data_IF_541540993045
#
_entry.id   IF_541540993045
#
_cell.length_a   1.000
_cell.length_b   1.000
_cell.length_c   1.000
_cell.angle_alpha   90.00
_cell.angle_beta   90.00
_cell.angle_gamma   90.00
#
_symmetry.space_group_name_H-M   'P 1'
#
loop_
_entity.id
_entity.type
_entity.pdbx_description
1 polymer ?
#
# COMPACT_ATOMS: atom_id res chain seq x y z
N UNK A 1 -26.92 2.44 0.76
CA UNK A 1 -25.21 1.71 1.32
C UNK A 1 -25.09 1.43 2.52
N UNK A 2 -24.80 0.37 2.80
CA UNK A 2 -25.27 -0.04 4.05
C UNK A 2 -23.96 0.71 5.27
N UNK A 3 -22.58 0.51 4.75
CA UNK A 3 -21.59 0.62 5.00
C UNK A 3 -21.77 1.98 6.39
N UNK A 4 -22.05 3.35 5.11
CA UNK A 4 -22.35 4.23 5.79
C UNK A 4 -22.68 4.30 6.74
N UNK A 5 -23.85 3.36 7.45
CA UNK A 5 -25.15 3.87 8.71
C UNK A 5 -23.81 3.42 9.83
N UNK A 6 -22.26 2.62 8.86
CA UNK A 6 -21.37 1.79 10.49
C UNK A 6 -20.41 2.57 10.29
N UNK A 7 -20.66 3.91 9.84
CA UNK A 7 -19.54 5.17 9.87
C UNK A 7 -19.59 5.41 11.11
N UNK A 8 -19.40 5.88 12.20
CA UNK A 8 -19.87 6.36 13.68
C UNK A 8 -19.20 7.95 13.54
N UNK A 9 -19.92 8.49 14.06
CA UNK A 9 -18.76 10.26 14.84
C UNK A 9 -17.83 9.92 14.96
N UNK A 10 -17.35 9.37 15.46
CA UNK A 10 -16.17 8.95 16.00
C UNK A 10 -15.29 8.08 14.96
N UNK A 11 -14.04 8.28 14.83
CA UNK A 11 -12.87 8.17 14.10
C UNK A 11 -11.50 7.50 15.69
N UNK A 12 -11.08 6.45 14.96
CA UNK A 12 -9.67 6.16 15.47
C UNK A 12 -9.23 7.20 16.57
N UNK A 13 -8.42 8.25 15.90
CA UNK A 13 -8.03 9.68 16.91
C UNK A 13 -8.45 10.45 17.81
N UNK A 14 -10.05 10.83 17.45
CA UNK A 14 -10.85 10.96 18.35
C UNK A 14 -11.18 10.20 19.56
N UNK A 15 -10.95 8.75 19.43
CA UNK A 15 -11.30 7.53 20.15
C UNK A 15 -9.96 7.59 21.20
N UNK A 16 -8.88 7.46 20.85
CA UNK A 16 -7.74 7.14 21.41
C UNK A 16 -7.38 9.17 22.32
N UNK A 17 -7.95 9.71 22.19
CA UNK A 17 -7.75 11.26 22.73
C UNK A 17 -8.72 11.56 23.99
N UNK A 18 -9.88 10.78 23.86
CA UNK A 18 -10.68 10.56 24.90
C UNK A 18 -10.92 9.05 25.82
N UNK A 19 -9.78 8.60 25.57
CA UNK A 19 -9.98 7.25 26.68
C UNK A 19 -8.79 7.61 28.04
N UNK A 20 -9.54 6.76 28.52
CA UNK A 20 -8.73 7.11 29.90
C UNK A 20 -7.51 5.33 29.89
N UNK A 21 -7.53 4.93 28.99
CA UNK A 21 -6.39 3.82 29.32
C UNK A 21 -5.79 4.21 28.63
N UNK A 22 -4.39 3.36 29.12
CA UNK A 22 -2.97 3.88 28.69
C UNK A 22 -2.61 2.95 27.43
N UNK A 23 -2.15 4.38 26.52
CA UNK A 23 -1.74 3.43 25.18
C UNK A 23 -0.35 2.94 25.32
N UNK A 24 -0.13 2.22 24.43
CA UNK A 24 1.58 1.97 24.40
C UNK A 24 1.68 1.14 22.42
N UNK A 25 2.92 1.22 22.36
CA UNK A 25 3.08 1.31 21.16
C UNK A 25 4.04 -0.38 20.29
N UNK A 26 3.27 -1.03 19.71
CA UNK A 26 3.90 -2.32 19.33
C UNK A 26 4.76 -2.18 18.26
N UNK A 27 5.95 -1.80 18.21
CA UNK A 27 6.81 -1.58 17.54
C UNK A 27 7.69 -0.22 17.58
N UNK A 28 8.38 -0.24 16.50
CA UNK A 28 9.47 0.91 16.72
C UNK A 28 10.01 1.64 14.87
N UNK A 29 10.58 2.49 15.07
CA UNK A 29 10.87 2.64 13.59
C UNK A 29 10.16 3.67 12.84
N UNK A 30 10.34 3.77 11.40
CA UNK A 30 9.29 5.04 10.87
C UNK A 30 7.99 4.80 10.57
N UNK A 31 7.18 4.11 10.95
CA UNK A 31 5.87 3.74 11.05
C UNK A 31 5.34 4.01 12.65
N UNK A 32 6.28 3.84 13.28
CA UNK A 32 6.26 4.58 14.82
C UNK A 32 6.38 5.78 14.70
N UNK A 33 7.41 6.80 14.44
CA UNK A 33 7.75 8.00 13.86
C UNK A 33 6.69 8.78 13.22
N UNK A 34 5.57 8.03 12.28
CA UNK A 34 4.56 8.62 11.53
C UNK A 34 3.56 8.94 12.59
N UNK A 35 2.95 7.81 13.16
CA UNK A 35 1.60 7.62 13.73
C UNK A 35 2.37 8.18 15.67
N UNK A 36 3.37 8.69 15.93
CA UNK A 36 3.43 9.50 17.05
C UNK A 36 3.35 10.95 16.47
N UNK A 37 3.95 11.30 15.56
CA UNK A 37 3.11 12.25 14.70
C UNK A 37 1.82 13.19 14.54
N UNK A 38 1.27 11.67 14.53
CA UNK A 38 -0.11 12.30 14.41
C UNK A 38 -0.89 12.11 16.24
N UNK A 39 -0.28 11.34 16.42
CA UNK A 39 -0.37 11.20 17.93
C UNK A 39 -0.54 12.75 18.59
N UNK A 40 1.08 13.59 18.50
CA UNK A 40 0.90 14.43 18.89
C UNK A 40 -0.06 15.57 18.83
N UNK A 41 -0.16 15.60 17.34
CA UNK A 41 -1.40 16.90 16.92
C UNK A 41 -2.52 16.45 17.25
N UNK A 42 -3.25 15.60 17.56
CA UNK A 42 -4.15 14.91 18.26
C UNK A 42 -4.68 15.30 19.99
N UNK A 43 -2.60 15.36 20.82
CA UNK A 43 -2.66 15.72 22.24
C UNK A 43 -2.71 13.95 22.91
N UNK A 44 -2.44 12.85 21.86
CA UNK A 44 -2.44 12.20 22.38
C UNK A 44 -1.07 11.19 22.90
N UNK A 45 -1.37 10.83 24.22
CA UNK A 45 0.01 10.16 24.63
C UNK A 45 0.03 9.14 24.97
N UNK A 46 1.50 8.51 24.12
CA UNK A 46 1.94 7.45 23.96
C UNK A 46 2.91 6.89 25.51
N UNK A 47 2.80 5.94 26.09
CA UNK A 47 3.38 5.98 27.04
C UNK A 47 4.39 5.08 27.38
N UNK A 48 4.81 4.33 26.64
CA UNK A 48 5.35 3.05 26.27
C UNK A 48 5.39 2.52 25.08
N UNK A 49 6.88 1.75 24.58
CA UNK A 49 7.45 1.04 23.26
C UNK A 49 7.71 -0.52 23.67
N UNK A 50 7.10 -1.45 23.11
CA UNK A 50 7.51 -2.49 22.97
C UNK A 50 7.26 -3.40 21.86
N UNK A 51 8.53 -4.16 21.66
CA UNK A 51 8.47 -5.48 20.95
C UNK A 51 7.87 -6.89 21.55
N UNK A 52 7.97 -7.82 20.74
CA UNK A 52 7.51 -9.07 20.52
C UNK A 52 8.46 -9.60 21.56
N UNK A 53 8.19 -10.57 22.94
CA UNK A 53 8.96 -11.26 23.65
C UNK A 53 10.57 -11.69 22.91
N UNK A 54 10.37 -12.37 21.83
CA UNK A 54 11.67 -13.20 21.16
C UNK A 54 12.50 -11.61 20.54
N UNK A 55 11.88 -10.82 20.48
CA UNK A 55 12.59 -9.64 19.64
C UNK A 55 13.45 -8.32 20.89
N UNK A 56 13.26 -8.70 22.27
CA UNK A 56 13.54 -7.22 22.53
C UNK A 56 15.43 -7.37 22.87
N UNK A 57 15.82 -6.17 22.51
CA UNK A 57 17.43 -6.05 22.37
C UNK A 57 17.84 -4.87 23.23
N UNK A 58 17.22 -4.90 24.40
CA UNK A 58 17.75 -3.57 25.18
C UNK A 58 17.63 -2.71 24.36
N UNK A 59 17.03 -2.11 23.45
CA UNK A 59 17.11 -0.77 22.77
C UNK A 59 16.50 0.61 23.19
N UNK A 60 16.66 1.78 23.19
CA UNK A 60 15.86 2.21 23.72
C UNK A 60 15.35 3.37 22.47
N UNK A 61 14.07 3.89 22.48
CA UNK A 61 13.46 4.50 21.43
C UNK A 61 12.39 5.33 21.89
N UNK A 62 12.64 6.91 21.61
CA UNK A 62 12.42 8.03 21.69
C UNK A 62 13.33 8.59 23.49
N UNK A 63 13.97 8.05 23.81
CA UNK A 63 14.33 8.34 25.05
C UNK A 63 14.16 7.17 26.11
N UNK A 64 12.80 6.04 25.68
CA UNK A 64 12.46 5.16 26.55
C UNK A 64 12.97 3.92 26.39
N UNK A 65 13.00 2.98 27.15
CA UNK A 65 13.58 1.27 27.31
C UNK A 65 12.26 0.38 26.47
N UNK A 66 12.73 0.11 25.71
CA UNK A 66 11.79 -0.92 24.77
C UNK A 66 11.54 -2.00 25.21
N UNK A 67 10.00 -2.17 25.79
CA UNK A 67 9.73 -3.56 26.80
C UNK A 67 9.21 -4.97 26.16
N UNK A 68 9.29 -5.69 26.53
CA UNK A 68 8.25 -7.01 26.13
C UNK A 68 7.09 -6.68 26.00
N UNK A 69 6.26 -7.67 25.52
CA UNK A 69 5.11 -7.77 25.75
C UNK A 69 4.60 -8.06 26.73
N UNK A 70 5.25 -9.19 27.45
CA UNK A 70 4.68 -9.58 28.66
C UNK A 70 4.94 -8.37 29.80
N UNK A 71 6.16 -7.74 29.46
CA UNK A 71 6.68 -6.24 30.63
C UNK A 71 5.03 -5.44 30.71
N UNK A 72 4.73 -5.34 29.57
CA UNK A 72 4.03 -4.23 29.07
C UNK A 72 2.41 -4.54 29.99
N UNK A 73 2.14 -6.27 29.68
CA UNK A 73 0.78 -6.61 30.37
C UNK A 73 0.88 -6.72 31.68
N UNK A 74 1.94 -7.09 32.22
CA UNK A 74 2.16 -7.19 34.06
C UNK A 74 2.28 -5.83 34.32
N UNK A 75 2.85 -4.33 33.82
CA UNK A 75 2.99 -3.25 34.13
C UNK A 75 1.47 -2.65 34.08
N UNK A 76 0.61 -2.73 32.81
CA UNK A 76 -0.63 -1.94 32.84
C UNK A 76 -1.60 -2.61 33.10
N UNK A 77 -1.86 -3.96 32.76
CA UNK A 77 -2.93 -5.11 32.79
C UNK A 77 -3.69 -4.88 31.52
N UNK A 78 -3.99 -5.92 30.96
CA UNK A 78 -4.24 -6.39 29.55
C UNK A 78 -5.92 -5.33 29.64
N UNK A 79 -6.96 -5.11 30.34
CA UNK A 79 -7.77 -4.52 30.22
C UNK A 79 -7.85 -3.01 30.53
N UNK A 80 -6.69 -2.42 30.82
CA UNK A 80 -6.53 -0.95 30.74
C UNK A 80 -5.63 -0.36 29.84
N UNK A 81 -5.37 -1.79 28.58
CA UNK A 81 -4.35 -1.52 27.78
C UNK A 81 -4.76 -0.99 25.89
N UNK A 82 -4.63 -0.37 25.66
CA UNK A 82 -4.89 0.02 24.05
C UNK A 82 -3.10 -0.30 23.52
N UNK A 83 -3.19 -0.89 22.54
CA UNK A 83 -2.15 -1.50 21.53
C UNK A 83 -1.94 -0.45 20.37
N UNK A 84 -0.83 0.34 19.97
CA UNK A 84 -1.13 1.04 18.32
C UNK A 84 0.23 -0.11 17.93
N UNK A 85 -0.71 -0.85 16.72
CA UNK A 85 0.38 -1.45 15.76
C UNK A 85 1.47 -0.48 14.96
N UNK A 86 2.34 -0.56 15.06
CA UNK A 86 3.36 0.92 14.25
C UNK A 86 4.14 -0.26 13.38
N UNK A 87 4.10 -1.07 12.75
CA UNK A 87 4.70 -1.98 11.37
C UNK A 87 3.97 -2.67 10.70
N UNK A 88 4.27 -3.10 9.14
CA UNK A 88 3.57 -3.65 8.20
C UNK A 88 4.48 -5.29 8.35
N UNK A 89 3.37 -6.27 8.12
CA UNK A 89 3.70 -7.67 7.54
C UNK A 89 2.66 -8.64 6.96
N UNK A 90 3.16 -8.86 6.03
CA UNK A 90 2.21 -10.44 5.50
C UNK A 90 2.87 -11.85 6.09
N UNK A 91 3.31 -11.79 6.62
CA UNK A 91 3.79 -12.80 6.96
C UNK A 91 2.97 -13.68 7.91
N UNK A 92 2.57 -14.91 7.36
CA UNK A 92 1.47 -15.52 8.72
C UNK A 92 1.90 -15.93 10.01
N UNK A 93 3.21 -16.26 9.96
CA UNK A 93 3.47 -16.34 12.01
C UNK A 93 3.12 -14.68 12.52
N UNK A 94 3.63 -13.55 11.95
CA UNK A 94 3.20 -12.44 12.57
C UNK A 94 1.72 -12.12 12.49
N UNK A 95 1.39 -12.41 11.25
CA UNK A 95 -0.70 -11.92 11.38
C UNK A 95 -1.79 -12.58 12.59
N UNK A 96 -0.63 -14.53 12.81
CA UNK A 96 -1.36 -14.78 14.21
C UNK A 96 -0.84 -14.18 15.43
N UNK A 97 0.33 -13.63 15.03
CA UNK A 97 0.69 -12.93 16.68
C UNK A 97 -0.13 -11.34 16.74
N UNK A 98 -0.47 -10.66 15.42
CA UNK A 98 -1.63 -9.80 15.94
C UNK A 98 -2.82 -10.25 16.07
N UNK A 99 -3.19 -11.22 15.97
CA UNK A 99 -4.61 -11.73 16.13
C UNK A 99 -4.64 -12.08 17.41
N UNK A 100 -3.14 -12.94 17.82
CA UNK A 100 -3.36 -13.02 19.27
C UNK A 100 -3.30 -11.89 20.54
N UNK A 101 -2.19 -10.76 19.78
CA UNK A 101 -2.22 -9.42 21.01
C UNK A 101 -3.86 -8.75 20.86
N UNK A 102 -4.51 -8.77 19.81
CA UNK A 102 -5.76 -8.44 19.11
C UNK A 102 -7.09 -9.03 19.91
N UNK A 103 -6.52 -10.49 20.57
CA UNK A 103 -7.88 -10.64 21.66
C UNK A 103 -7.51 -10.94 22.83
N UNK A 104 -6.33 -10.58 23.40
CA UNK A 104 -5.88 -10.15 24.32
C UNK A 104 -5.94 -8.77 25.44
N UNK A 105 -5.63 -8.03 24.55
CA UNK A 105 -5.72 -6.57 24.47
C UNK A 105 -6.36 -5.70 23.62
N UNK A 106 -7.12 -4.77 23.79
CA UNK A 106 -7.48 -3.44 23.06
C UNK A 106 -6.66 -3.52 21.99
N UNK A 107 -6.39 -3.86 20.57
CA UNK A 107 -4.98 -3.28 19.30
C UNK A 107 -6.21 -2.54 18.25
N UNK A 108 -5.38 -1.64 17.72
CA UNK A 108 -5.25 -1.13 16.33
C UNK A 108 -4.54 -0.95 15.68
N UNK A 109 -4.61 -1.35 14.58
CA UNK A 109 -3.36 -0.36 13.26
C UNK A 109 -3.66 0.64 12.92
N UNK A 110 -3.21 2.18 13.63
CA UNK A 110 -3.47 3.25 13.01
C UNK A 110 -3.09 3.10 11.61
N UNK A 111 -4.51 3.32 10.50
CA UNK A 111 -4.07 3.98 9.20
C UNK A 111 -3.39 5.30 8.73
N UNK A 112 -2.05 5.26 8.75
CA UNK A 112 -1.02 6.74 8.17
C UNK A 112 -0.72 6.13 6.52
N UNK A 113 -0.56 7.25 5.83
CA UNK A 113 -0.44 7.53 4.72
C UNK A 113 1.20 7.01 4.58
N UNK A 114 1.42 6.12 3.14
CA UNK A 114 2.56 5.42 2.41
C UNK A 114 3.40 7.07 2.73
N UNK A 115 2.78 7.55 1.75
CA UNK A 115 3.02 9.17 0.75
C UNK A 115 2.08 10.15 1.14
N UNK A 116 2.34 11.13 1.59
CA UNK A 116 1.90 12.49 1.48
C UNK A 116 1.20 12.79 3.00
N UNK A 117 0.73 14.04 3.28
CA UNK A 117 0.31 14.21 4.56
C UNK A 117 -0.99 14.06 5.00
N UNK A 118 -1.81 13.89 4.08
CA UNK A 118 -3.47 13.93 4.03
C UNK A 118 -3.55 12.36 5.18
N UNK A 119 -4.38 12.81 6.14
CA UNK A 119 -4.58 11.91 6.87
C UNK A 119 -6.15 10.91 6.72
N UNK A 120 -6.46 10.00 6.41
CA UNK A 120 -7.48 9.52 6.51
C UNK A 120 -8.70 9.62 7.31
N UNK A 121 -9.18 10.66 8.50
CA UNK A 121 -9.82 10.98 9.28
C UNK A 121 -11.24 11.06 9.12
N UNK A 122 -12.48 11.30 10.10
CA UNK A 122 -13.68 11.73 9.81
C UNK A 122 -13.90 12.89 9.05
N UNK A 123 -13.40 14.19 9.13
CA UNK A 123 -12.94 15.03 8.62
C UNK A 123 -12.73 15.24 6.88
N UNK A 124 -11.80 14.05 6.69
CA UNK A 124 -11.38 13.47 5.21
C UNK A 124 -11.87 13.27 4.57
N UNK A 125 -13.09 12.22 5.51
CA UNK A 125 -14.43 10.99 4.58
C UNK A 125 -14.82 12.24 4.77
N UNK A 126 -15.40 12.99 5.16
CA UNK A 126 -16.57 14.04 5.20
C UNK A 126 -16.85 14.59 4.03
N UNK A 127 -15.04 15.06 3.87
CA UNK A 127 -15.05 16.52 2.61
C UNK A 127 -14.83 15.36 1.63
N UNK A 128 -14.32 14.30 1.39
CA UNK A 128 -14.28 13.12 -0.04
C UNK A 128 -15.82 12.05 -0.06
N UNK A 129 -16.99 12.21 0.38
CA UNK A 129 -17.98 11.40 0.71
C UNK A 129 -18.60 10.78 -0.93
N UNK A 130 -18.26 12.39 -1.73
CA UNK A 130 -19.42 12.48 -2.76
C UNK A 130 -18.67 11.38 -3.89
N UNK A 131 -16.90 11.38 -3.59
CA UNK A 131 -15.94 10.67 -4.70
C UNK A 131 -16.08 9.83 -4.07
N UNK A 132 -16.20 8.99 -2.51
CA UNK A 132 -15.45 7.64 -2.35
C UNK A 132 -17.40 7.06 -1.98
N UNK A 133 -18.26 7.60 -2.41
CA UNK A 133 -19.88 6.85 -2.85
C UNK A 133 -19.36 6.62 -4.50
N UNK A 134 -19.00 7.37 -5.58
CA UNK A 134 -19.02 7.49 -7.11
C UNK A 134 -17.59 6.40 -6.92
N UNK A 135 -16.99 6.31 -6.38
CA UNK A 135 -16.19 5.30 -7.13
C UNK A 135 -16.70 3.75 -6.43
N UNK A 136 -17.54 3.39 -5.10
CA UNK A 136 -18.19 2.41 -4.81
C UNK A 136 -18.56 2.10 -5.77
N UNK A 137 -19.71 2.75 -6.27
CA UNK A 137 -20.54 2.48 -7.55
C UNK A 137 -20.27 2.13 -9.02
N UNK A 138 -18.70 2.48 -8.92
CA UNK A 138 -17.93 1.79 -10.11
C UNK A 138 -17.78 0.49 -10.05
N UNK A 139 -17.54 0.27 -8.56
CA UNK A 139 -16.95 -1.65 -8.33
C UNK A 139 -18.59 -2.71 -9.16
N UNK A 140 -17.58 -4.15 -9.73
CA UNK A 140 -18.03 -4.36 -10.76
C UNK A 140 -18.83 -5.61 -9.45
N UNK A 141 -18.11 -6.28 -8.57
CA UNK A 141 -18.87 -7.22 -7.92
C UNK A 141 -19.16 -7.29 -6.18
N UNK A 142 -19.62 -7.89 -5.80
CA UNK A 142 -20.15 -7.93 -4.55
C UNK A 142 -19.08 -7.73 -3.10
N UNK A 143 -17.65 -8.71 -3.81
CA UNK A 143 -16.33 -9.08 -2.84
C UNK A 143 -15.59 -7.95 -3.40
N UNK A 144 -15.71 -6.70 -4.39
CA UNK A 144 -14.79 -5.78 -4.20
C UNK A 144 -15.57 -4.29 -3.63
N UNK A 145 -16.75 -4.52 -3.45
CA UNK A 145 -17.90 -3.43 -2.77
C UNK A 145 -17.81 -4.00 -0.86
N UNK A 146 -17.55 -5.10 -0.77
CA UNK A 146 -17.30 -5.92 0.96
C UNK A 146 -15.86 -5.10 1.07
N UNK A 147 -14.71 -5.57 -0.20
CA UNK A 147 -13.48 -4.98 0.59
C UNK A 147 -13.51 -3.30 0.57
N UNK A 148 -13.79 -2.55 -0.32
CA UNK A 148 -13.67 -1.23 -0.25
C UNK A 148 -14.35 -1.00 1.08
N UNK A 149 -15.78 -1.24 1.34
CA UNK A 149 -16.01 -1.11 2.64
C UNK A 149 -15.35 -1.13 3.71
N UNK A 150 -15.06 -2.50 3.75
CA UNK A 150 -13.95 -2.48 5.03
C UNK A 150 -12.87 -1.96 4.74
N UNK A 151 -12.21 -1.64 3.98
CA UNK A 151 -10.99 -0.53 4.06
C UNK A 151 -11.41 0.60 4.38
N UNK A 152 -12.24 1.24 4.20
CA UNK A 152 -12.78 2.43 4.41
C UNK A 152 -13.30 2.14 6.51
N UNK A 153 -13.78 1.46 6.72
CA UNK A 153 -13.93 1.27 7.73
C UNK A 153 -12.59 1.33 8.62
N UNK A 154 -11.86 0.04 8.47
CA UNK A 154 -10.55 0.00 8.97
C UNK A 154 -9.72 1.53 8.59
N UNK A 155 -9.57 2.48 7.72
CA UNK A 155 -8.96 3.25 7.34
C UNK A 155 -9.59 4.37 8.94
N UNK A 156 -10.95 4.54 9.04
CA UNK A 156 -11.51 5.51 10.13
C UNK A 156 -11.20 4.59 11.42
N UNK A 157 -10.83 3.32 11.74
CA UNK A 157 -11.11 3.00 13.22
C UNK A 157 -9.61 2.48 13.59
N UNK A 158 -9.00 1.99 12.59
CA UNK A 158 -8.08 0.83 12.58
C UNK A 158 -8.26 -0.38 13.12
N UNK A 159 -8.90 -0.73 13.53
CA UNK A 159 -9.49 -2.56 13.95
C UNK A 159 -8.94 -3.24 12.54
N UNK A 160 -8.41 -4.22 13.26
CA UNK A 160 -7.74 -5.30 12.31
C UNK A 160 -8.51 -6.11 12.09
N UNK A 161 -10.44 -6.58 12.55
CA UNK A 161 -10.71 -7.52 11.83
C UNK A 161 -11.64 -6.91 10.60
N UNK A 162 -11.18 -5.68 10.57
CA UNK A 162 -12.07 -5.14 8.78
C UNK A 162 -10.93 -5.66 7.46
N UNK A 163 -9.90 -6.07 8.60
CA UNK A 163 -8.60 -6.05 7.21
C UNK A 163 -8.96 -7.96 7.12
N UNK A 164 -8.94 -8.36 7.73
CA UNK A 164 -9.13 -10.18 7.91
C UNK A 164 -10.79 -10.36 6.95
N UNK A 165 -11.49 -9.29 7.37
CA UNK A 165 -12.76 -9.61 6.46
C UNK A 165 -12.68 -9.42 5.09
N UNK A 166 -11.51 -8.56 4.39
CA UNK A 166 -11.01 -8.36 3.36
C UNK A 166 -10.15 -8.88 2.28
N UNK A 167 -9.83 -9.94 2.99
CA UNK A 167 -8.63 -10.53 2.02
C UNK A 167 -9.11 -11.55 0.98
N UNK A 168 -8.40 -11.39 -0.15
CA UNK A 168 -8.87 -12.14 -1.40
C UNK A 168 -7.34 -13.22 -1.71
N UNK A 169 -7.70 -13.99 -2.82
CA UNK A 169 -7.00 -14.50 -3.45
C UNK A 169 -6.49 -13.96 -4.36
N UNK A 170 -4.80 -14.67 -4.22
CA UNK A 170 -3.61 -13.64 -5.12
C UNK A 170 -4.10 -14.75 -7.14
N UNK A 171 -4.39 -15.87 -6.47
CA UNK A 171 -4.44 -16.89 -7.68
C UNK A 171 -6.11 -16.75 -8.33
N UNK A 172 -6.91 -16.03 -7.79
CA UNK A 172 -8.07 -15.36 -8.12
C UNK A 172 -8.06 -14.04 -8.91
N UNK A 173 -7.01 -13.36 -8.30
CA UNK A 173 -6.78 -12.23 -8.62
C UNK A 173 -6.20 -12.64 -10.19
N UNK A 174 -5.34 -13.28 -10.54
CA UNK A 174 -4.64 -12.82 -11.64
C UNK A 174 -5.40 -13.73 -12.85
N UNK A 175 -6.39 -15.04 -12.40
CA UNK A 175 -7.36 -15.74 -12.88
C UNK A 175 -8.31 -14.36 -13.77
N UNK A 176 -8.60 -13.40 -12.91
CA UNK A 176 -9.93 -12.37 -12.92
C UNK A 176 -8.91 -11.51 -14.16
N UNK A 177 -7.62 -11.24 -13.67
CA UNK A 177 -7.18 -9.80 -14.79
C UNK A 177 -7.18 -10.93 -16.35
N UNK A 178 -7.02 -12.52 -16.32
CA UNK A 178 -7.17 -13.09 -17.55
C UNK A 178 -5.28 -13.13 -17.88
N UNK A 179 -4.52 -13.33 -17.14
CA UNK A 179 -2.77 -13.43 -16.82
C UNK A 179 -2.31 -14.79 -17.91
N UNK A 180 -2.86 -15.70 -17.98
CA UNK A 180 -2.50 -16.73 -19.10
C UNK A 180 -2.37 -16.24 -20.81
N UNK A 181 -2.95 -15.30 -20.62
CA UNK A 181 -3.07 -14.77 -22.12
C UNK A 181 -2.31 -13.70 -22.28
N UNK A 182 -1.19 -13.55 -20.72
CA UNK A 182 -0.51 -12.16 -21.66
C UNK A 182 0.98 -12.15 -21.88
N UNK A 183 0.82 -11.64 -23.22
CA UNK A 183 1.98 -12.00 -23.56
C UNK A 183 3.35 -10.61 -23.76
N UNK A 184 2.57 -9.78 -23.63
CA UNK A 184 3.66 -8.13 -23.22
C UNK A 184 3.10 -7.79 -22.01
N UNK A 185 3.79 -7.43 -20.87
CA UNK A 185 3.71 -7.00 -19.74
C UNK A 185 4.67 -5.17 -19.44
N UNK A 186 4.20 -4.17 -18.26
CA UNK A 186 5.04 -3.80 -17.87
C UNK A 186 4.44 -3.78 -16.23
N UNK A 187 5.77 -3.76 -15.51
CA UNK A 187 6.17 -3.63 -14.02
C UNK A 187 6.40 -2.50 -14.00
N UNK A 188 5.23 -1.39 -13.31
CA UNK A 188 6.02 0.07 -12.58
C UNK A 188 6.33 -0.17 -11.43
N UNK A 189 7.31 -0.22 -10.94
CA UNK A 189 7.75 -0.63 -9.47
C UNK A 189 8.23 -2.06 -9.14
N UNK A 190 9.41 -2.50 -10.36
CA UNK A 190 10.33 -3.97 -10.14
C UNK A 190 10.32 -4.21 -9.19
N UNK A 191 10.75 -3.54 -8.05
CA UNK A 191 12.24 -3.36 -6.86
C UNK A 191 13.35 -4.43 -7.67
N UNK A 192 13.03 -5.72 -7.19
CA UNK A 192 14.71 -6.25 -7.34
C UNK A 192 13.96 -7.81 -8.23
N UNK A 193 12.93 -7.37 -8.75
CA UNK A 193 12.10 -8.09 -10.04
C UNK A 193 11.36 -9.49 -9.27
N UNK A 194 10.97 -9.07 -8.00
CA UNK A 194 10.12 -10.51 -7.07
C UNK A 194 8.83 -10.40 -8.24
N UNK A 195 8.31 -9.54 -8.66
CA UNK A 195 6.78 -8.92 -8.82
C UNK A 195 6.64 -9.81 -10.59
N UNK A 196 8.21 -9.36 -11.06
CA UNK A 196 8.74 -10.15 -12.51
C UNK A 196 8.45 -11.74 -12.34
N UNK A 197 9.07 -12.25 -11.03
CA UNK A 197 9.61 -13.78 -11.10
C UNK A 197 7.50 -14.20 -10.71
N UNK A 198 7.07 -13.57 -9.81
CA UNK A 198 5.33 -13.73 -9.43
C UNK A 198 4.50 -13.84 -11.34
N UNK A 199 4.79 -12.93 -12.25
CA UNK A 199 3.84 -13.08 -13.05
C UNK A 199 4.44 -14.00 -14.10
N UNK A 200 5.66 -14.43 -13.81
CA UNK A 200 6.12 -15.78 -15.04
C UNK A 200 5.00 -16.54 -14.44
N UNK A 201 4.82 -17.11 -12.88
CA UNK A 201 3.89 -18.19 -12.99
C UNK A 201 2.60 -18.16 -12.89
N UNK A 202 1.87 -16.95 -13.15
CA UNK A 202 0.73 -16.73 -14.00
C UNK A 202 0.85 -16.36 -15.13
N UNK A 203 2.06 -15.84 -16.23
CA UNK A 203 1.22 -15.98 -17.33
C UNK A 203 2.63 -16.97 -18.31
N UNK A 204 2.58 -18.32 -18.68
CA UNK A 204 3.49 -18.83 -19.17
C UNK A 204 3.68 -18.56 -21.05
N UNK A 205 2.97 -17.83 -21.25
CA UNK A 205 2.71 -17.04 -22.43
C UNK A 205 3.50 -16.16 -22.62
N UNK A 206 4.01 -15.60 -21.28
CA UNK A 206 5.15 -14.14 -21.70
C UNK A 206 6.02 -13.79 -22.25
N UNK A 207 6.10 -13.16 -23.42
CA UNK A 207 7.47 -12.57 -24.02
C UNK A 207 8.22 -12.16 -23.71
N UNK A 208 7.75 -10.95 -23.14
CA UNK A 208 8.45 -9.41 -22.75
C UNK A 208 7.43 -8.94 -22.02
N UNK A 209 8.87 -8.62 -21.07
CA UNK A 209 8.04 -7.63 -19.95
C UNK A 209 9.62 -6.42 -19.83
N UNK A 210 8.24 -5.28 -19.61
CA UNK A 210 9.17 -4.36 -19.20
C UNK A 210 9.02 -3.55 -17.66
N UNK A 211 10.56 -3.43 -17.22
CA UNK A 211 10.28 -3.82 -15.77
C UNK A 211 11.34 -2.10 -15.22
N UNK A 212 10.44 -1.32 -14.64
CA UNK A 212 10.68 0.09 -14.06
C UNK A 212 11.43 0.07 -12.65
N UNK A 213 12.43 0.44 -12.81
CA UNK A 213 12.96 0.85 -10.74
C UNK A 213 13.99 1.93 -10.82
N UNK A 214 13.13 2.82 -10.00
CA UNK A 214 14.46 4.42 -9.85
C UNK A 214 15.40 3.85 -8.62
N UNK A 215 15.34 3.55 -8.09
CA UNK A 215 16.30 2.86 -6.85
C UNK A 215 17.72 2.11 -7.77
N UNK A 216 18.74 2.92 -7.31
CA UNK A 216 19.55 2.24 -8.34
C UNK A 216 20.29 1.10 -7.65
N UNK A 217 20.27 1.06 -6.12
CA UNK A 217 20.31 -0.31 -5.75
C UNK A 217 19.28 -1.25 -6.08
N UNK A 218 18.08 -0.94 -5.94
CA UNK A 218 17.25 -2.42 -6.52
C UNK A 218 17.21 -2.57 -7.85
N UNK A 219 17.76 -1.61 -8.45
CA UNK A 219 17.63 -1.54 -10.14
C UNK A 219 18.93 -2.97 -10.91
N UNK A 220 20.23 -2.34 -9.35
CA UNK A 220 21.01 -3.39 -9.56
C UNK A 220 20.71 -4.92 -9.31
N UNK A 221 20.05 -4.97 -8.40
CA UNK A 221 18.88 -6.45 -8.15
C UNK A 221 18.47 -7.04 -9.29
N UNK A 222 17.71 -6.23 -9.83
CA UNK A 222 16.50 -6.33 -11.12
C UNK A 222 17.48 -6.80 -11.80
N UNK A 223 18.83 -5.82 -12.08
CA UNK A 223 19.53 -5.81 -13.64
C UNK A 223 20.22 -7.54 -13.43
N UNK A 224 20.68 -7.70 -11.98
CA UNK A 224 21.34 -9.24 -11.91
C UNK A 224 20.33 -10.15 -12.14
N UNK A 225 19.29 -10.05 -11.69
CA UNK A 225 17.88 -11.31 -11.79
C UNK A 225 17.97 -11.13 -13.35
N UNK A 226 17.95 -10.42 -14.15
CA UNK A 226 17.41 -10.03 -15.41
C UNK A 226 18.70 -10.60 -16.18
N UNK A 227 19.88 -10.64 -16.21
CA UNK A 227 21.14 -11.28 -16.76
C UNK A 227 21.09 -12.88 -16.12
N UNK A 228 20.77 -13.18 -14.94
CA UNK A 228 20.73 -14.84 -14.44
C UNK A 228 19.58 -15.16 -15.65
N UNK A 229 18.21 -14.81 -15.78
CA UNK A 229 17.39 -15.64 -16.22
C UNK A 229 17.32 -16.08 -17.34
N UNK A 230 16.67 -17.67 -17.45
CA UNK A 230 17.38 -18.54 -18.19
C UNK A 230 15.76 -19.03 -19.25
N UNK A 231 14.68 -18.00 -18.99
CA UNK A 231 13.53 -17.85 -19.78
C UNK A 231 13.72 -17.51 -21.33
N UNK A 232 12.64 -17.94 -22.13
CA UNK A 232 12.55 -17.39 -23.30
C UNK A 232 11.99 -15.99 -23.55
N UNK A 233 11.79 -15.52 -22.28
CA UNK A 233 11.05 -14.18 -22.41
C UNK A 233 11.98 -13.13 -22.40
N UNK A 234 11.65 -11.82 -22.86
CA UNK A 234 12.91 -10.48 -22.90
C UNK A 234 12.19 -10.17 -21.70
N UNK A 235 13.39 -9.62 -21.00
CA UNK A 235 13.30 -8.94 -19.72
C UNK A 235 13.79 -7.64 -19.89
N UNK A 236 13.59 -6.27 -20.28
CA UNK A 236 13.54 -5.17 -20.54
C UNK A 236 14.01 -4.26 -19.19
N UNK A 237 15.27 -3.91 -18.39
CA UNK A 237 15.32 -3.27 -17.14
C UNK A 237 15.30 -1.91 -17.73
N UNK A 238 14.57 -1.09 -16.57
CA UNK A 238 13.99 0.25 -17.41
C UNK A 238 14.65 0.95 -15.71
N UNK A 239 15.64 1.58 -15.65
CA UNK A 239 16.03 2.39 -14.92
C UNK A 239 15.55 4.04 -14.26
N UNK A 240 14.30 4.23 -14.56
CA UNK A 240 13.85 5.54 -14.21
C UNK A 240 12.16 5.25 -13.68
N UNK A 241 11.76 5.93 -13.31
CA UNK A 241 10.54 5.98 -12.37
C UNK A 241 9.93 6.04 -13.06
N UNK A 242 8.43 5.28 -13.09
CA UNK A 242 7.36 6.07 -14.01
C UNK A 242 6.63 7.19 -13.77
N UNK A 243 6.26 7.59 -14.43
CA UNK A 243 5.84 9.22 -14.30
C UNK A 243 5.15 9.85 -15.70
N UNK A 244 4.49 11.12 -15.66
CA UNK A 244 3.32 11.32 -17.15
C UNK A 244 4.43 11.95 -17.88
N UNK A 245 5.90 12.33 -17.50
CA UNK A 245 6.00 12.57 -18.74
C UNK A 245 7.94 12.41 -18.72
N UNK A 246 8.92 12.40 -19.42
CA UNK A 246 10.47 12.47 -19.65
C UNK A 246 10.90 13.54 -19.19
N UNK A 247 11.16 13.45 -18.08
CA UNK A 247 11.49 14.37 -16.94
C UNK A 247 12.54 13.79 -16.00
N UNK A 248 13.35 14.82 -15.43
CA UNK A 248 14.54 14.66 -13.93
C UNK A 248 13.50 14.65 -12.67
N UNK A 249 13.44 14.02 -11.85
CA UNK A 249 13.13 13.78 -10.58
C UNK A 249 13.64 13.73 -9.35
N UNK A 250 13.20 14.38 -8.11
CA UNK A 250 14.01 14.33 -6.86
C UNK A 250 13.24 13.08 -6.47
N UNK A 251 14.37 12.27 -6.01
CA UNK A 251 13.53 10.81 -5.56
C UNK A 251 14.29 10.47 -3.58
N UNK A 252 13.31 10.45 -3.00
CA UNK A 252 13.66 10.48 -1.19
C UNK A 252 14.28 8.96 -1.22
N UNK A 253 15.35 8.17 -1.59
CA UNK A 253 15.82 7.51 -1.94
C UNK A 253 16.46 6.69 -0.08
N UNK A 254 15.92 5.61 0.55
CA UNK A 254 16.58 4.80 1.87
C UNK A 254 16.64 3.63 1.48
N UNK A 255 16.62 3.19 0.03
CA UNK A 255 17.07 1.88 -0.55
C UNK A 255 16.25 0.89 0.15
N UNK A 256 15.05 1.24 0.48
CA UNK A 256 14.20 -0.10 1.57
C UNK A 256 12.88 0.29 0.33
N UNK A 257 11.28 -0.38 0.91
CA UNK A 257 10.25 -0.52 0.14
C UNK A 257 9.59 0.70 0.29
N UNK A 258 10.31 1.97 1.31
CA UNK A 258 9.44 3.05 1.13
C UNK A 258 10.11 4.16 0.25
N UNK A 259 10.68 3.90 -0.29
CA UNK A 259 11.88 4.97 -1.03
C UNK A 259 11.02 5.28 -2.23
N UNK A 260 10.24 6.79 -2.54
CA UNK A 260 9.25 7.04 -3.32
C UNK A 260 9.46 8.49 -3.51
N UNK A 261 9.01 8.96 -4.91
CA UNK A 261 8.90 10.90 -5.07
C UNK A 261 7.71 11.34 -4.29
N UNK A 262 8.26 10.89 -2.56
CA UNK A 262 7.72 12.18 -1.76
C UNK A 262 8.65 13.36 -1.28
N UNK A 263 8.06 14.90 -0.64
CA UNK A 263 8.50 15.65 -0.57
C UNK A 263 9.93 15.10 0.38
N UNK A 264 10.68 15.51 0.18
CA UNK A 264 11.89 15.23 0.88
C UNK A 264 11.84 15.80 2.19
N UNK A 265 12.05 15.01 2.98
CA UNK A 265 12.01 15.08 4.62
C UNK A 265 13.24 16.04 5.02
N UNK A 266 13.41 16.77 5.80
CA UNK A 266 14.74 17.40 6.35
C UNK A 266 16.14 16.88 6.26
N UNK A 267 15.87 15.63 6.47
CA UNK A 267 17.16 14.23 6.44
C UNK A 267 17.29 13.49 5.69
N UNK A 268 16.36 13.24 4.49
CA UNK A 268 16.57 12.24 3.98
C UNK A 268 17.96 12.75 2.77
N UNK A 269 18.25 11.93 2.34
CA UNK A 269 19.07 11.75 1.09
C UNK A 269 18.44 11.79 0.16
N UNK A 270 18.38 12.41 -0.81
CA UNK A 270 17.60 13.01 -2.39
C UNK A 270 18.48 12.39 -3.05
N UNK A 271 18.23 11.95 -4.49
CA UNK A 271 18.77 11.03 -5.11
C UNK A 271 18.30 11.80 -6.64
N UNK A 272 18.85 12.22 -7.70
CA UNK A 272 17.94 12.88 -8.88
C UNK A 272 17.83 11.45 -9.82
N UNK A 273 16.56 11.21 -10.37
CA UNK A 273 16.23 9.78 -10.96
C UNK A 273 15.45 10.66 -12.42
N UNK A 274 15.49 9.67 -13.21
CA UNK A 274 15.12 9.81 -14.52
C UNK A 274 13.40 9.67 -14.18
N UNK A 275 12.75 9.81 -14.61
CA UNK A 275 10.77 10.22 -15.00
C UNK A 275 10.86 9.66 -16.20
N UNK A 276 10.00 8.57 -16.68
CA UNK A 276 9.59 8.46 -18.04
C UNK A 276 8.80 7.74 -17.73
N UNK A 277 7.53 8.59 -18.74
CA UNK A 277 6.46 7.96 -19.42
C UNK A 277 6.34 6.50 -19.63
N UNK A 278 5.23 5.62 -19.78
CA UNK A 278 5.21 4.41 -20.35
C UNK A 278 5.39 4.43 -21.89
N UNK A 279 3.97 5.53 -22.16
CA UNK A 279 3.68 5.89 -23.71
C UNK A 279 5.17 5.92 -24.36
N UNK A 280 6.35 6.73 -24.00
CA UNK A 280 7.66 6.77 -24.23
C UNK A 280 8.37 5.97 -24.44
N UNK A 281 8.36 5.17 -23.63
CA UNK A 281 9.12 3.64 -23.96
C UNK A 281 8.52 2.71 -24.62
N UNK A 282 6.66 2.62 -24.42
CA UNK A 282 6.29 1.54 -25.60
C UNK A 282 5.89 1.99 -27.02
N UNK A 283 7.06 3.13 -27.40
CA UNK A 283 6.23 3.86 -28.61
C UNK A 283 5.28 3.14 -29.84
N UNK A 284 4.08 3.62 -28.80
CA UNK A 284 2.97 2.47 -29.60
C UNK A 284 3.01 1.21 -29.46
N UNK A 285 3.84 0.23 -29.36
CA UNK A 285 3.82 -1.48 -29.06
C UNK A 285 2.67 -1.50 -28.67
N UNK A 286 2.42 -2.56 -28.47
CA UNK A 286 1.04 -3.41 -27.41
C UNK A 286 1.42 -3.81 -25.91
N UNK A 287 0.69 -3.66 -24.95
CA UNK A 287 1.14 -4.51 -23.84
C UNK A 287 -0.28 -4.80 -23.71
N UNK A 288 -0.54 -6.10 -23.00
CA UNK A 288 -1.83 -6.64 -22.81
C UNK A 288 -1.87 -6.64 -20.77
N UNK A 289 -0.70 -6.06 -20.07
CA UNK A 289 -1.21 -5.91 -18.74
C UNK A 289 0.10 -4.55 -18.14
N UNK A 290 -0.81 -3.93 -17.65
CA UNK A 290 0.44 -2.82 -16.46
C UNK A 290 0.26 -3.26 -15.50
N UNK A 291 1.40 -3.29 -14.94
CA UNK A 291 1.45 -3.02 -12.59
C UNK A 291 1.78 -1.70 -12.59
N UNK A 292 0.90 -1.22 -11.74
CA UNK A 292 1.42 0.06 -10.76
C UNK A 292 1.42 0.01 -9.41
N UNK A 293 3.15 -0.31 -9.10
CA UNK A 293 2.97 -0.02 -7.75
C UNK A 293 4.41 0.81 -7.67
N UNK A 294 4.05 2.30 -7.42
CA UNK A 294 5.05 3.58 -7.73
C UNK A 294 5.57 4.23 -6.32
N UNK A 295 5.21 3.65 -5.56
CA UNK A 295 5.09 4.47 -4.07
C UNK A 295 4.24 5.53 -4.17
N UNK A 296 3.18 6.17 -4.39
CA UNK A 296 2.39 7.23 -4.38
C UNK A 296 2.58 8.33 -5.78
N UNK A 297 2.72 7.31 -6.57
CA UNK A 297 2.92 7.92 -8.62
C UNK A 297 2.26 7.41 -8.47
N UNK A 298 1.17 6.75 -8.66
CA UNK A 298 0.03 5.88 -9.53
C UNK A 298 -0.50 7.01 -10.33
N UNK A 299 -1.22 8.10 -9.80
CA UNK A 299 -1.96 9.12 -10.44
C UNK A 299 -0.98 9.59 -11.94
N UNK A 300 0.78 9.88 -11.79
CA UNK A 300 0.82 10.32 -13.04
C UNK A 300 1.60 9.36 -13.73
N UNK A 301 1.67 7.69 -12.75
CA UNK A 301 2.13 6.97 -13.98
C UNK A 301 1.10 6.56 -15.00
N UNK A 302 -0.14 6.70 -14.38
CA UNK A 302 -1.03 6.50 -15.17
C UNK A 302 -1.57 7.64 -16.33
N UNK A 303 -1.55 8.84 -16.07
CA UNK A 303 -1.52 9.82 -16.98
C UNK A 303 -0.35 9.48 -18.30
N UNK A 304 0.95 9.06 -17.97
CA UNK A 304 2.17 8.64 -18.75
C UNK A 304 1.50 7.51 -19.48
N UNK A 305 0.58 6.37 -18.87
CA UNK A 305 0.48 5.51 -19.94
C UNK A 305 -0.77 5.51 -20.49
N UNK A 306 -1.62 7.18 -20.77
CA UNK A 306 -2.73 7.43 -21.35
C UNK A 306 -2.93 6.78 -22.62
N UNK A 307 -2.02 6.84 -23.49
CA UNK A 307 -2.43 6.44 -24.69
C UNK A 307 -1.90 5.17 -24.81
N UNK A 308 -1.54 4.37 -24.03
CA UNK A 308 -1.40 2.97 -24.36
C UNK A 308 -2.48 2.62 -23.65
N UNK A 309 -3.34 3.02 -22.64
CA UNK A 309 -4.46 2.44 -21.67
C UNK A 309 -6.05 2.74 -23.33
N UNK A 310 -5.49 4.00 -23.79
CA UNK A 310 -6.66 4.47 -24.99
C UNK A 310 -6.75 3.50 -26.22
N UNK A 311 -5.47 3.21 -26.47
CA UNK A 311 -4.72 1.83 -27.75
C UNK A 311 -5.39 0.98 -27.70
N UNK A 312 -4.63 -0.10 -26.13
CA UNK A 312 -4.63 -1.42 -26.39
C UNK A 312 -5.47 -1.71 -24.71
N UNK A 313 -5.94 -1.00 -24.18
CA UNK A 313 -6.93 -1.49 -22.89
C UNK A 313 -6.40 -2.67 -22.49
N UNK A 314 -4.99 -2.75 -21.78
CA UNK A 314 -4.22 -3.24 -21.22
C UNK A 314 -5.09 -3.75 -19.70
N UNK A 315 -5.57 -5.09 -19.20
CA UNK A 315 -5.39 -5.14 -18.15
C UNK A 315 -4.47 -4.26 -16.97
N UNK A 316 -5.24 -3.46 -15.79
CA UNK A 316 -4.35 -2.99 -14.92
C UNK A 316 -4.22 -3.56 -13.71
N UNK A 317 -3.17 -3.50 -12.66
CA UNK A 317 -3.13 -3.80 -11.44
C UNK A 317 -2.39 -2.76 -10.98
N UNK A 318 -3.20 -1.81 -10.02
CA UNK A 318 -2.65 -0.89 -9.46
C UNK A 318 -3.04 -0.63 -7.82
N UNK A 319 -1.73 -0.50 -7.22
CA UNK A 319 -1.66 -0.37 -6.16
C UNK A 319 -2.52 1.05 -5.27
N UNK A 320 -3.48 0.61 -4.26
CA UNK A 320 -4.25 1.99 -4.18
C UNK A 320 -4.47 1.62 -2.32
N UNK A 321 -3.22 2.37 -1.96
CA UNK A 321 -2.66 2.03 -0.79
C UNK A 321 -1.78 3.35 -0.20
N UNK A 322 -0.94 3.55 -1.16
CA UNK A 322 0.02 4.74 -1.07
C UNK A 322 -0.59 6.18 -0.25
N UNK A 323 -1.20 6.75 -0.79
CA UNK A 323 -2.11 7.69 -0.75
C UNK A 323 -3.51 7.59 -0.09
N UNK A 324 -3.87 8.68 1.02
CA UNK A 324 -5.40 8.14 1.61
C UNK A 324 -6.09 8.43 0.69
N UNK A 325 -5.79 9.09 -0.59
CA UNK A 325 -7.17 9.46 -1.30
C UNK A 325 -7.21 8.23 -2.43
N UNK A 326 -5.64 7.48 -2.46
CA UNK A 326 -5.59 6.57 -3.90
C UNK A 326 -7.39 5.73 -4.32
N UNK A 327 -7.90 5.41 -2.85
CA UNK A 327 -9.13 4.09 -3.13
C UNK A 327 -10.05 4.69 -3.68
N UNK A 328 -10.11 6.13 -3.93
CA UNK A 328 -11.33 6.58 -4.75
C UNK A 328 -11.03 7.18 -5.66
N UNK A 329 -9.07 8.02 -5.59
CA UNK A 329 -8.96 8.74 -7.02
C UNK A 329 -8.57 8.23 -7.68
N UNK A 330 -7.98 6.91 -7.26
CA UNK A 330 -7.80 5.89 -9.02
C UNK A 330 -8.36 5.42 -9.77
N UNK A 331 -9.86 4.56 -8.71
CA UNK A 331 -10.88 4.24 -9.76
C UNK A 331 -11.50 5.28 -10.56
N UNK A 332 -11.47 6.39 -10.04
CA UNK A 332 -12.81 7.24 -10.93
C UNK A 332 -11.58 8.41 -11.52
N UNK A 333 -10.24 8.55 -11.56
CA UNK A 333 -9.77 8.77 -12.91
C UNK A 333 -9.25 7.55 -13.96
N UNK A 334 -9.02 6.45 -13.54
CA UNK A 334 -9.25 5.30 -14.70
C UNK A 334 -10.88 5.05 -15.49
N UNK A 335 -11.75 5.52 -14.82
CA UNK A 335 -13.46 5.65 -15.33
C UNK A 335 -13.28 7.07 -16.73
N UNK A 336 -13.05 8.19 -15.79
CA UNK A 336 -12.68 8.89 -16.63
C UNK A 336 -11.68 9.25 -17.88
N UNK A 337 -10.47 8.17 -17.88
CA UNK A 337 -10.05 7.82 -18.73
C UNK A 337 -10.30 6.55 -19.88
N UNK A 338 -10.95 5.77 -19.07
CA UNK A 338 -11.76 5.15 -20.13
C UNK A 338 -13.38 4.07 -19.33
N UNK A 339 -14.15 4.65 -19.71
CA UNK A 339 -15.29 4.18 -18.40
C UNK A 339 -15.72 2.83 -19.38
N UNK A 340 -15.61 2.43 -19.62
CA UNK A 340 -15.77 0.32 -20.17
C UNK A 340 -14.76 -0.23 -19.98
N UNK A 341 -13.99 0.42 -18.96
CA UNK A 341 -12.90 -0.82 -17.96
C UNK A 341 -14.24 -1.36 -16.65
N UNK A 342 -14.02 -2.62 -16.69
CA UNK A 342 -14.88 -3.10 -14.94
C UNK A 342 -13.61 -3.15 -14.07
N UNK A 343 -14.18 -2.39 -12.96
CA UNK A 343 -13.29 -1.92 -11.74
C UNK A 343 -14.16 -3.50 -10.80
N UNK A 344 -12.79 -3.55 -9.89
CA UNK A 344 -12.28 -4.42 -9.04
C UNK A 344 -11.84 -4.30 -8.30
N UNK A 345 -11.75 -4.39 -7.14
CA UNK A 345 -11.11 -4.26 -5.41
C UNK A 345 -10.32 -5.87 -5.36
N UNK A 346 -8.89 -6.08 -4.94
CA UNK A 346 -8.35 -7.34 -4.15
C UNK A 346 -7.91 -7.06 -3.28
N UNK A 347 -7.97 -7.54 -1.92
CA UNK A 347 -6.77 -6.79 -1.41
C UNK A 347 -6.31 -8.63 -0.31
N UNK A 348 -4.70 -8.00 -0.73
CA UNK A 348 -3.86 -9.61 -0.22
C UNK A 348 -3.82 -9.27 1.19
N UNK A 349 -3.23 -11.03 2.43
CA UNK A 349 -3.36 -10.36 3.33
C UNK A 349 -2.17 -9.73 3.78
N UNK A 350 -2.43 -8.65 4.50
CA UNK A 350 -1.40 -7.53 5.03
C UNK A 350 -1.83 -6.83 6.01
N UNK A 351 -1.06 -6.31 6.94
CA UNK A 351 -1.54 -5.66 8.02
C UNK A 351 -0.55 -4.44 8.50
N UNK A 352 -1.04 -3.07 7.89
CA UNK A 352 -1.94 -2.24 7.61
C UNK A 352 -2.62 -2.89 5.88
N UNK A 353 -3.64 -1.78 5.92
CA UNK A 353 -4.29 -1.90 4.44
C UNK A 353 -3.20 -1.43 3.37
N UNK A 354 -2.26 -2.20 3.19
CA UNK A 354 -1.53 -2.46 2.44
C UNK A 354 -1.89 -3.75 1.66
N UNK A 355 -1.02 -3.68 0.12
CA UNK A 355 -1.58 -4.53 -0.81
C UNK A 355 -3.49 -4.53 -0.98
N UNK A 356 -3.71 -3.58 -1.13
CA UNK A 356 -4.64 -3.03 -1.80
C UNK A 356 -4.81 -2.55 -3.55
N UNK A 357 -5.47 -3.70 -4.11
CA UNK A 357 -5.08 -3.46 -5.42
C UNK A 357 -6.21 -3.59 -6.65
N UNK A 358 -6.07 -2.38 -7.33
CA UNK A 358 -7.68 -2.01 -7.63
C UNK A 358 -6.75 -2.31 -9.08
N UNK A 359 -7.91 -3.53 -9.84
CA UNK A 359 -7.80 -4.61 -11.34
C UNK A 359 -9.10 -3.55 -12.16
N UNK A 360 -8.40 -3.73 -13.33
CA UNK A 360 -9.18 -2.72 -14.27
C UNK A 360 -9.23 -4.11 -15.35
N UNK A 361 -10.09 -4.51 -16.36
CA UNK A 361 -10.60 -4.93 -17.14
C UNK A 361 -11.51 -4.85 -18.20
#
# INVERSE_FOLDING_TARGET
MIFLEKVKDQDLWSYLRNTDKTIVMYGMGNGADKILAVCEHYGITVSDFFASDGFVRGHSFHGKTVLSYSAVKEKYGSDNLIVLLSFGSSLPSVLELFKKVNKECEMYAPDVPVCGDSLFDLDFFNSHKSEIIKAYELLCDDESKKIYENVILYKLTGKLGYLFDAESCKDESYSLLGAKNFRVAADLGAYNGDTVRELFEYSPHLEKIYAFEPDPRNFRKLSTYCESFEGSASIIPINAAAWNQDTALVFGGEGNRNSGICAPTKTAKTLEVKGRSLDSVLLKNRVDYVKYDVEGAEKQALEGSRETILAHRPALLVSAYHRSEDIFALPLQIHELRPDYKLYYRRYPYVPAWDLNLICI
#
